data_IF_125972634812
#
_entry.id   IF_125972634812
#
_cell.length_a   1.000
_cell.length_b   1.000
_cell.length_c   1.000
_cell.angle_alpha   90.00
_cell.angle_beta   90.00
_cell.angle_gamma   90.00
#
_symmetry.space_group_name_H-M   'P 1'
#
loop_
_entity.id
_entity.type
_entity.pdbx_description
1 polymer ?
#
# COMPACT_ATOMS: atom_id res chain seq x y z
N UNK A 1 39.43 -10.26 -20.56
CA UNK A 1 39.10 -9.14 -19.60
C UNK A 1 37.19 -9.08 -19.53
N UNK A 2 36.65 -9.64 -18.45
CA UNK A 2 35.41 -9.76 -18.55
C UNK A 2 35.13 -9.55 -16.96
N UNK A 3 34.46 -7.92 -16.78
CA UNK A 3 34.26 -7.59 -15.54
C UNK A 3 33.06 -8.14 -15.65
N UNK A 4 32.95 -8.42 -14.12
CA UNK A 4 31.73 -9.26 -13.56
C UNK A 4 30.24 -7.92 -13.96
N UNK A 5 28.77 -8.63 -14.32
CA UNK A 5 28.17 -7.78 -13.61
C UNK A 5 27.80 -7.25 -12.50
N UNK A 6 28.33 -8.21 -11.57
CA UNK A 6 28.22 -7.16 -10.34
C UNK A 6 28.96 -6.56 -9.46
N UNK A 7 29.92 -6.12 -10.19
CA UNK A 7 31.28 -5.01 -9.55
C UNK A 7 30.25 -3.88 -10.40
N UNK A 8 29.31 -3.68 -11.20
CA UNK A 8 28.33 -2.17 -12.04
C UNK A 8 26.97 -2.44 -11.18
N UNK A 9 26.71 -2.73 -10.60
CA UNK A 9 25.64 -3.00 -9.75
C UNK A 9 26.09 -2.14 -7.90
N UNK A 10 27.17 -2.46 -7.51
CA UNK A 10 27.67 -1.89 -6.51
C UNK A 10 27.41 -0.17 -6.54
N UNK A 11 27.04 0.57 -7.09
CA UNK A 11 26.60 1.88 -6.53
C UNK A 11 25.51 2.27 -7.04
N UNK A 12 24.40 1.54 -7.28
CA UNK A 12 22.74 1.70 -7.62
C UNK A 12 22.19 1.93 -6.16
N UNK A 13 21.86 2.67 -5.02
CA UNK A 13 21.24 2.80 -4.09
C UNK A 13 19.57 2.63 -4.72
N UNK A 14 18.88 1.59 -4.49
CA UNK A 14 17.83 1.12 -5.03
C UNK A 14 16.86 2.46 -4.46
N UNK A 15 16.21 3.10 -5.67
CA UNK A 15 15.34 4.39 -5.73
C UNK A 15 14.46 4.14 -4.49
N UNK A 16 14.67 5.00 -3.29
CA UNK A 16 14.42 4.62 -2.27
C UNK A 16 12.84 5.47 -2.01
N UNK A 17 11.92 4.39 -1.68
CA UNK A 17 10.39 4.48 -1.75
C UNK A 17 10.03 5.42 -0.54
N UNK A 18 9.40 6.50 -0.79
CA UNK A 18 8.91 6.97 0.43
C UNK A 18 8.08 6.72 0.84
N UNK A 19 7.95 6.04 2.48
CA UNK A 19 6.79 5.75 3.24
C UNK A 19 6.73 6.67 4.42
N UNK A 20 5.26 6.87 4.41
CA UNK A 20 4.78 8.12 5.03
C UNK A 20 3.75 7.23 6.65
N UNK A 21 3.87 6.96 7.56
CA UNK A 21 2.83 6.21 8.35
C UNK A 21 2.13 7.34 9.09
N UNK A 22 0.56 7.17 8.69
CA UNK A 22 -0.31 8.08 9.62
C UNK A 22 -0.98 7.59 10.78
N UNK A 23 -0.55 8.08 12.25
CA UNK A 23 -1.05 7.38 13.11
C UNK A 23 -1.95 8.57 14.27
N UNK A 24 -2.50 8.00 15.22
CA UNK A 24 -2.64 8.52 16.27
C UNK A 24 -3.01 7.61 17.50
N UNK A 25 -3.10 8.48 18.51
CA UNK A 25 -3.27 7.18 19.89
C UNK A 25 -4.83 7.51 20.06
N UNK A 26 -5.75 7.99 19.01
CA UNK A 26 -7.32 7.60 19.47
C UNK A 26 -7.70 7.61 18.33
N UNK A 27 -8.83 6.39 19.04
CA UNK A 27 -10.09 6.16 17.67
C UNK A 27 -10.86 7.37 17.17
N UNK A 28 -10.85 7.10 15.87
CA UNK A 28 -12.40 8.44 15.49
C UNK A 28 -11.26 9.18 14.66
N UNK A 29 -10.63 10.02 14.91
CA UNK A 29 -9.35 11.04 14.54
C UNK A 29 -9.57 11.36 13.04
N UNK A 30 -9.95 10.46 12.18
CA UNK A 30 -10.41 10.28 10.89
C UNK A 30 -8.90 9.98 10.34
N UNK A 31 -7.70 9.14 10.74
CA UNK A 31 -6.40 8.54 10.37
C UNK A 31 -6.86 7.97 8.64
N UNK A 32 -7.52 7.10 9.04
CA UNK A 32 -8.29 6.40 7.33
C UNK A 32 -8.61 7.10 6.18
N UNK A 33 -9.63 8.25 6.48
CA UNK A 33 -9.82 9.11 5.89
C UNK A 33 -8.79 10.27 5.11
N UNK A 34 -7.90 10.51 6.17
CA UNK A 34 -7.05 11.31 5.47
C UNK A 34 -5.98 10.84 5.21
N UNK A 35 -5.82 8.95 5.03
CA UNK A 35 -4.71 8.70 4.68
C UNK A 35 -5.14 8.18 3.31
N UNK A 36 -6.99 7.70 3.22
CA UNK A 36 -7.15 7.29 1.38
C UNK A 36 -7.49 8.82 0.76
N UNK A 37 -7.82 9.84 1.32
CA UNK A 37 -7.70 10.88 0.66
C UNK A 37 -6.39 11.47 -0.01
N UNK A 38 -4.80 11.47 1.09
CA UNK A 38 -3.93 12.04 0.41
C UNK A 38 -3.59 10.76 -0.39
N UNK A 39 -3.68 9.46 -0.53
CA UNK A 39 -3.18 8.64 -1.52
C UNK A 39 -3.72 8.62 -2.88
N UNK A 40 -5.17 9.04 -2.76
CA UNK A 40 -5.41 9.56 -3.93
C UNK A 40 -5.26 11.19 -4.56
N UNK A 41 -5.12 11.93 -3.89
CA UNK A 41 -4.68 13.34 -3.79
C UNK A 41 -3.49 12.91 -4.61
N UNK A 42 -2.31 11.93 -4.13
CA UNK A 42 -0.74 11.81 -4.62
C UNK A 42 -0.50 11.44 -6.40
N UNK A 43 -2.05 10.11 -6.10
CA UNK A 43 -2.03 9.30 -7.42
C UNK A 43 -2.50 9.99 -8.92
N UNK A 44 -3.62 11.52 -8.88
CA UNK A 44 -4.09 12.67 -8.99
C UNK A 44 -2.91 13.47 -9.79
N UNK A 45 -2.02 13.79 -9.03
CA UNK A 45 -0.41 14.16 -9.13
C UNK A 45 0.15 13.54 -9.31
N UNK A 46 -0.29 12.17 -10.61
CA UNK A 46 0.71 10.84 -10.94
C UNK A 46 1.72 10.22 -10.65
N UNK A 47 1.63 10.63 -9.06
CA UNK A 47 2.58 9.77 -8.27
C UNK A 47 2.21 8.05 -8.35
N UNK A 48 3.11 7.04 -7.90
CA UNK A 48 2.54 5.73 -8.03
C UNK A 48 2.78 5.82 -6.20
N UNK A 49 1.25 5.63 -6.28
CA UNK A 49 1.07 5.50 -4.46
C UNK A 49 0.38 3.93 -4.26
N UNK A 50 0.58 3.08 -2.97
CA UNK A 50 0.44 2.10 -2.67
C UNK A 50 0.04 2.33 -1.06
N UNK A 51 -1.68 2.39 -1.25
CA UNK A 51 -2.20 2.76 0.49
C UNK A 51 -2.22 1.27 1.10
N UNK A 52 -1.56 1.51 2.65
CA UNK A 52 -1.67 0.10 2.95
C UNK A 52 -2.50 0.32 4.44
N UNK A 53 -3.22 -0.33 4.47
CA UNK A 53 -4.27 -0.39 6.00
C UNK A 53 -3.88 -1.24 6.81
N UNK A 54 -3.66 -0.46 8.01
CA UNK A 54 -2.50 -1.05 9.07
C UNK A 54 -3.21 -1.84 9.93
N UNK A 55 -4.78 -1.32 9.81
CA UNK A 55 -5.58 -1.89 10.81
C UNK A 55 -6.51 -3.22 10.63
N UNK A 56 -6.13 -4.50 11.08
CA UNK A 56 -6.20 -6.10 10.09
C UNK A 56 -7.86 -6.11 11.36
N UNK A 57 -8.09 -4.80 12.48
CA UNK A 57 -9.46 -5.46 13.82
C UNK A 57 -10.75 -4.73 13.14
N UNK A 58 -10.65 -3.65 12.63
CA UNK A 58 -11.49 -2.87 12.12
C UNK A 58 -10.97 -2.36 10.79
N UNK A 59 -10.37 -2.66 9.70
CA UNK A 59 -10.19 -2.11 8.36
C UNK A 59 -11.57 -1.35 7.52
N UNK A 60 -11.30 0.06 7.22
CA UNK A 60 -12.36 1.08 6.99
C UNK A 60 -11.84 1.36 5.30
N UNK A 61 -10.67 1.00 4.92
CA UNK A 61 -10.58 1.78 3.49
C UNK A 61 -11.25 0.79 2.38
N UNK A 62 -11.46 -0.14 2.54
CA UNK A 62 -12.48 -0.44 1.39
C UNK A 62 -13.90 -0.08 1.91
N UNK A 63 -14.47 -0.39 2.69
CA UNK A 63 -15.85 0.64 3.03
C UNK A 63 -15.54 1.92 2.27
N UNK A 64 -14.86 2.36 3.04
CA UNK A 64 -14.69 4.41 2.78
C UNK A 64 -14.78 4.43 1.25
N UNK A 65 -14.13 3.50 0.25
CA UNK A 65 -13.52 3.63 -1.07
C UNK A 65 -14.31 2.70 -1.92
N UNK A 66 -15.75 1.92 -1.28
CA UNK A 66 -16.68 1.37 -2.00
C UNK A 66 -15.99 -0.01 -2.36
N UNK A 67 -15.11 -0.60 -1.79
CA UNK A 67 -14.00 -1.60 -2.40
C UNK A 67 -14.96 -2.81 -1.78
N UNK A 68 -15.22 -3.95 -2.60
CA UNK A 68 -15.21 -5.40 -2.49
C UNK A 68 -13.81 -6.36 -2.44
N UNK A 69 -13.25 -6.49 -1.62
CA UNK A 69 -11.63 -6.99 -2.27
C UNK A 69 -12.25 -8.90 -1.90
N UNK A 70 -11.52 -9.60 -2.99
CA UNK A 70 -11.73 -11.27 -2.94
C UNK A 70 -11.22 -11.94 -1.77
N UNK A 71 -9.71 -10.98 -1.36
CA UNK A 71 -8.49 -11.06 -0.36
C UNK A 71 -8.22 -10.21 0.13
N UNK A 72 -7.18 -10.53 1.47
CA UNK A 72 -6.98 -9.16 1.86
C UNK A 72 -5.84 -9.65 3.02
N UNK A 73 -4.85 -9.26 3.90
CA UNK A 73 -3.75 -9.29 4.31
C UNK A 73 -3.58 -9.86 5.38
N UNK A 74 -5.03 -10.47 5.96
CA UNK A 74 -5.52 -11.75 6.54
C UNK A 74 -4.70 -13.05 5.92
N UNK A 75 -5.20 -13.07 4.30
CA UNK A 75 -5.14 -14.46 3.45
C UNK A 75 -3.86 -14.38 3.05
N UNK A 76 -2.84 -13.72 3.28
CA UNK A 76 -1.11 -13.47 3.20
C UNK A 76 -1.15 -14.15 4.68
N UNK A 77 -1.86 -13.79 5.22
CA UNK A 77 -0.27 -14.34 6.83
C UNK A 77 -1.36 -15.40 6.80
N UNK A 78 -2.20 -16.19 6.91
CA UNK A 78 -2.64 -17.32 7.69
C UNK A 78 -3.39 -18.06 6.35
N UNK A 79 -3.44 -17.34 5.03
CA UNK A 79 -4.09 -18.44 3.95
C UNK A 79 -3.10 -19.26 2.50
N UNK A 80 -1.37 -18.83 3.03
CA UNK A 80 -0.86 -18.81 1.93
C UNK A 80 -0.87 -18.07 0.39
N UNK A 81 -1.88 -17.08 0.76
CA UNK A 81 -1.69 -15.62 -0.40
C UNK A 81 -0.61 -14.73 -1.00
N UNK A 82 -0.04 -14.66 -1.77
CA UNK A 82 0.73 -13.69 -2.23
C UNK A 82 0.23 -12.11 -1.91
N UNK A 83 1.39 -11.27 -1.70
CA UNK A 83 0.80 -9.83 -1.65
C UNK A 83 0.16 -9.31 -3.03
N UNK A 84 0.94 -9.85 -3.83
CA UNK A 84 0.55 -9.69 -5.40
C UNK A 84 -1.07 -9.87 -5.44
N UNK A 85 -1.38 -10.77 -5.32
CA UNK A 85 -2.55 -11.64 -5.36
C UNK A 85 -3.88 -10.91 -4.53
N UNK A 86 -3.40 -9.86 -3.77
CA UNK A 86 -4.40 -9.02 -2.81
C UNK A 86 -4.91 -7.74 -3.19
N UNK A 87 -3.24 -7.09 -3.75
CA UNK A 87 -3.51 -5.79 -4.33
C UNK A 87 -4.38 -5.32 -5.47
N UNK A 88 -5.17 -4.41 -5.03
CA UNK A 88 -6.21 -3.62 -5.89
C UNK A 88 -6.21 -2.65 -6.80
N UNK A 89 -6.47 -2.14 -7.74
CA UNK A 89 -6.98 -0.85 -8.26
C UNK A 89 -7.72 0.05 -7.89
N UNK A 90 -8.03 1.05 -7.08
CA UNK A 90 -8.67 1.99 -7.19
C UNK A 90 -8.98 2.61 -8.84
N UNK A 91 -10.49 3.32 -8.82
CA UNK A 91 -10.45 3.92 -10.25
C UNK A 91 -9.22 5.59 -10.43
N UNK A 92 -9.11 5.95 -9.14
CA UNK A 92 -8.31 6.98 -9.32
C UNK A 92 -6.71 6.42 -9.33
N UNK A 93 -6.63 5.74 -9.35
CA UNK A 93 -5.04 4.91 -9.79
C UNK A 93 -4.06 4.57 -8.40
N UNK A 94 -4.77 4.59 -7.42
CA UNK A 94 -3.76 4.58 -6.11
C UNK A 94 -4.33 2.55 -5.94
N UNK A 95 -3.45 2.32 -5.62
CA UNK A 95 -2.82 0.67 -5.29
C UNK A 95 -3.31 0.46 -4.14
N UNK A 96 -4.05 -0.79 -3.78
CA UNK A 96 -4.58 -0.48 -1.99
C UNK A 96 -3.98 -1.82 -1.91
N UNK A 97 -3.76 -2.20 -0.64
CA UNK A 97 -3.36 -3.57 0.37
C UNK A 97 -4.93 -3.47 1.28
N UNK A 98 -5.53 -4.04 1.15
CA UNK A 98 -7.02 -4.26 2.03
C UNK A 98 -6.23 -5.20 3.43
N UNK A 99 -6.94 -4.52 4.59
CA UNK A 99 -6.60 -5.66 5.86
C UNK A 99 -7.66 -6.34 6.24
N UNK A 100 -8.70 -6.36 6.24
CA UNK A 100 -9.98 -7.34 6.44
C UNK A 100 -10.95 -7.99 4.99
#
# INVERSE_FOLDING_TARGET
MTVSQAALNYGRQPASNRVIAITSGKGGVGKTNFAANLAIALARYRKKVLLVEGDLSLANVDVLLGLQPAYNLHNVLFSNKRIQDIVITHPSGVRIVPAS
#
